data_IF_799592588823
#
_entry.id   IF_799592588823
#
_cell.length_a   1.000
_cell.length_b   1.000
_cell.length_c   1.000
_cell.angle_alpha   90.00
_cell.angle_beta   90.00
_cell.angle_gamma   90.00
#
_symmetry.space_group_name_H-M   'P 1'
#
loop_
_entity.id
_entity.type
_entity.pdbx_description
1 polymer ?
#
# COMPACT_ATOMS: atom_id res chain seq x y z
N UNK A 1 -30.90 4.23 -1.86
CA UNK A 1 -30.81 4.39 -1.49
C UNK A 1 -29.76 4.50 -1.11
N UNK A 2 -29.05 5.13 -0.94
CA UNK A 2 -28.34 5.54 -0.30
C UNK A 2 -26.88 5.19 -0.68
N UNK A 3 -26.79 6.13 -1.92
CA UNK A 3 -25.58 6.17 -2.19
C UNK A 3 -24.64 6.50 -1.09
N UNK A 4 -25.02 6.65 0.18
CA UNK A 4 -23.41 7.38 0.72
C UNK A 4 -22.43 6.26 1.50
N UNK A 5 -23.19 5.10 1.08
CA UNK A 5 -21.80 3.82 1.36
C UNK A 5 -21.25 3.43 0.18
N UNK A 6 -21.60 4.14 -0.99
CA UNK A 6 -20.46 4.67 -2.16
C UNK A 6 -19.67 5.35 -1.80
N UNK A 7 -19.51 6.09 -1.31
CA UNK A 7 -18.74 7.51 -1.63
C UNK A 7 -17.76 6.90 -1.63
N UNK A 8 -16.65 7.54 -2.54
CA UNK A 8 -15.11 7.07 -2.75
C UNK A 8 -14.38 8.74 -2.04
N UNK A 9 -13.49 7.86 -1.07
CA UNK A 9 -12.42 9.20 -0.53
C UNK A 9 -10.72 9.13 -1.12
N UNK A 10 -10.62 9.84 -0.82
CA UNK A 10 -8.86 9.96 -0.48
C UNK A 10 -8.28 10.99 0.44
N UNK A 11 -6.63 10.20 0.08
CA UNK A 11 -6.16 11.17 1.18
C UNK A 11 -4.31 11.12 0.68
N UNK A 12 -4.24 12.82 0.83
CA UNK A 12 -3.07 13.42 0.25
C UNK A 12 -1.85 12.64 0.88
N UNK A 13 -0.40 12.89 0.68
CA UNK A 13 0.29 12.49 1.47
C UNK A 13 0.67 13.41 2.89
N UNK A 14 0.04 14.85 2.91
CA UNK A 14 -0.50 14.84 4.50
C UNK A 14 -1.11 13.92 5.42
N UNK A 15 -2.18 13.55 4.52
CA UNK A 15 -3.23 12.62 5.56
C UNK A 15 -2.14 11.07 5.81
N UNK A 16 -1.90 10.80 4.64
CA UNK A 16 -0.67 9.10 4.94
C UNK A 16 0.27 9.50 6.08
N UNK A 17 1.59 10.88 5.69
CA UNK A 17 1.84 11.14 7.04
C UNK A 17 1.64 10.80 8.47
N UNK A 18 0.10 11.19 8.63
CA UNK A 18 -0.81 11.04 9.82
C UNK A 18 -1.29 9.59 10.31
N UNK A 19 -1.08 9.28 9.03
CA UNK A 19 -1.84 7.70 9.63
C UNK A 19 -0.74 6.67 9.72
N UNK A 20 0.70 6.79 9.19
CA UNK A 20 1.25 5.68 9.23
C UNK A 20 2.71 7.02 9.76
N UNK A 21 3.59 5.84 10.65
CA UNK A 21 5.07 6.64 11.49
C UNK A 21 6.32 6.42 9.75
N UNK A 22 5.82 5.83 8.83
CA UNK A 22 6.91 5.26 8.03
C UNK A 22 7.20 6.74 6.89
N UNK A 23 8.51 6.84 7.07
CA UNK A 23 9.20 7.72 6.51
C UNK A 23 10.24 7.43 5.09
N UNK A 24 10.85 7.96 4.72
CA UNK A 24 12.09 8.11 3.63
C UNK A 24 12.99 7.35 4.66
N UNK A 25 13.67 6.12 3.83
CA UNK A 25 13.09 5.80 3.01
C UNK A 25 12.22 4.81 2.78
N UNK A 26 11.56 4.04 3.57
CA UNK A 26 10.67 3.60 3.81
C UNK A 26 9.28 3.52 3.35
N UNK A 27 8.91 4.74 3.37
CA UNK A 27 7.53 5.09 2.78
C UNK A 27 7.48 4.86 1.52
N UNK A 28 6.01 3.48 0.94
CA UNK A 28 5.94 3.32 -0.31
C UNK A 28 4.42 3.76 -0.90
N UNK A 29 4.23 4.49 0.01
CA UNK A 29 2.85 5.50 -0.61
C UNK A 29 2.80 6.81 -0.91
N UNK A 30 2.18 7.40 -1.72
CA UNK A 30 2.46 8.94 -2.47
C UNK A 30 1.28 9.41 -2.46
N UNK A 31 0.03 8.26 -2.56
CA UNK A 31 -1.23 9.25 -2.31
C UNK A 31 -2.77 7.48 -2.51
N UNK A 32 -3.80 7.55 -1.44
CA UNK A 32 -4.24 6.92 -1.67
C UNK A 32 -5.64 7.83 -2.17
N UNK A 33 -6.04 6.72 -3.19
CA UNK A 33 -7.50 7.04 -4.10
C UNK A 33 -8.40 5.82 -3.45
N UNK A 34 -9.79 6.28 -3.89
CA UNK A 34 -11.23 5.31 -4.42
C UNK A 34 -11.58 4.87 -3.14
N UNK A 35 -11.26 5.25 -1.78
CA UNK A 35 -10.95 4.65 -0.17
C UNK A 35 -12.45 4.24 -0.29
N UNK A 36 -13.26 3.33 0.17
CA UNK A 36 -14.56 2.88 0.30
C UNK A 36 -14.39 2.43 1.75
N UNK A 37 -14.52 3.04 2.83
CA UNK A 37 -14.26 2.94 4.21
C UNK A 37 -13.26 2.29 4.80
N UNK A 38 -13.18 0.85 4.84
CA UNK A 38 -12.30 0.40 5.30
C UNK A 38 -12.54 -0.96 4.65
N UNK A 39 -12.90 -1.31 3.39
CA UNK A 39 -13.00 -2.10 2.29
C UNK A 39 -11.85 -2.73 1.88
N UNK A 40 -12.02 -1.37 0.89
CA UNK A 40 -11.10 -1.48 -0.26
C UNK A 40 -10.00 0.21 -0.40
N UNK A 41 -9.71 0.15 -1.12
CA UNK A 41 -8.50 1.30 -1.89
C UNK A 41 -7.28 1.23 -2.72
N UNK A 42 -6.59 2.36 -3.26
CA UNK A 42 -5.88 2.16 -4.44
C UNK A 42 -4.70 2.68 -3.64
N UNK A 43 -3.41 2.31 -3.63
CA UNK A 43 -2.49 3.28 -3.32
C UNK A 43 -1.56 3.55 -4.02
N UNK A 44 -1.04 4.72 -4.16
CA UNK A 44 -0.31 5.32 -5.57
C UNK A 44 1.09 5.27 -4.97
N UNK A 45 2.00 4.57 -5.93
CA UNK A 45 3.23 5.00 -5.61
C UNK A 45 4.23 5.42 -6.78
N UNK A 46 4.24 6.64 -7.12
CA UNK A 46 5.32 6.89 -8.32
C UNK A 46 6.82 6.68 -8.00
N UNK A 47 7.46 5.71 -8.54
CA UNK A 47 9.06 5.04 -9.23
C UNK A 47 9.69 6.07 -9.24
N UNK A 48 10.52 6.11 -8.77
CA UNK A 48 11.77 7.40 -9.44
C UNK A 48 13.26 6.59 -8.99
N UNK A 49 14.38 7.11 -10.11
CA UNK A 49 15.63 6.60 -9.79
C UNK A 49 16.35 7.07 -8.38
N UNK A 50 15.61 8.61 -8.34
CA UNK A 50 15.94 8.89 -7.12
C UNK A 50 15.94 8.31 -5.87
N UNK A 51 15.78 6.85 -5.84
CA UNK A 51 15.24 6.52 -4.44
C UNK A 51 16.37 5.40 -3.95
N UNK A 52 16.95 5.12 -2.57
CA UNK A 52 18.15 4.02 -2.40
C UNK A 52 18.02 3.12 -2.44
N UNK A 53 17.16 2.08 -2.92
CA UNK A 53 17.31 0.94 -3.39
C UNK A 53 17.68 0.65 -4.57
N UNK A 54 17.84 1.47 -5.55
CA UNK A 54 18.47 1.48 -6.97
C UNK A 54 19.78 1.41 -6.68
N UNK A 55 20.33 1.75 -6.15
CA UNK A 55 22.41 1.87 -5.99
C UNK A 55 22.42 0.27 -5.67
N UNK A 56 21.70 -0.45 -5.25
CA UNK A 56 22.21 -2.20 -4.96
C UNK A 56 21.38 -2.66 -5.90
N UNK A 57 20.28 -2.21 -6.13
CA UNK A 57 19.19 -3.39 -6.61
C UNK A 57 18.82 -3.58 -8.23
N UNK A 58 19.57 -3.25 -9.47
CA UNK A 58 20.76 -3.48 -9.40
C UNK A 58 21.58 -2.65 -10.21
N UNK A 59 22.92 -2.61 -9.52
CA UNK A 59 23.70 -1.53 -10.33
C UNK A 59 23.58 -1.78 -11.89
N UNK A 60 23.52 -0.52 -12.31
CA UNK A 60 22.89 -0.16 -14.11
C UNK A 60 21.61 -1.03 -14.57
N UNK A 61 21.03 -1.84 -13.83
CA UNK A 61 19.90 -2.23 -14.49
C UNK A 61 18.86 -2.11 -12.88
N UNK A 62 18.08 -0.47 -12.96
CA UNK A 62 17.22 -0.27 -11.59
C UNK A 62 16.26 -1.51 -11.82
N UNK A 63 15.54 -2.02 -10.68
CA UNK A 63 14.51 -2.94 -10.60
C UNK A 63 14.12 -2.80 -9.79
N UNK A 64 12.73 -2.45 -8.91
CA UNK A 64 12.14 -2.32 -7.79
C UNK A 64 11.74 -3.50 -7.20
N UNK A 65 12.54 -3.33 -5.76
CA UNK A 65 12.74 -4.67 -5.55
C UNK A 65 10.86 -5.31 -5.05
N UNK A 66 10.61 -6.73 -5.79
CA UNK A 66 9.36 -7.08 -5.33
C UNK A 66 8.61 -7.03 -3.64
N UNK A 67 9.65 -7.57 -3.35
CA UNK A 67 9.26 -7.20 -1.42
C UNK A 67 8.77 -5.85 -1.32
N UNK A 68 8.95 -5.03 -1.62
CA UNK A 68 8.83 -3.69 -1.40
C UNK A 68 7.54 -3.10 -2.14
N UNK A 69 6.82 -4.10 -3.10
CA UNK A 69 5.67 -3.93 -3.65
C UNK A 69 4.74 -4.55 -2.78
N UNK A 70 5.56 -5.31 -1.48
CA UNK A 70 4.13 -5.89 -0.76
C UNK A 70 3.95 -5.17 0.28
N UNK A 71 5.23 -4.34 0.41
CA UNK A 71 5.71 -3.44 1.53
C UNK A 71 4.64 -1.74 1.49
N UNK A 72 4.41 -1.99 0.02
CA UNK A 72 3.26 -0.93 -0.35
C UNK A 72 1.98 -1.43 -0.24
N UNK A 73 1.80 -2.64 -0.64
CA UNK A 73 0.42 -2.91 -0.01
C UNK A 73 -0.24 -2.94 1.35
N UNK A 74 1.19 -3.65 1.87
CA UNK A 74 0.39 -3.52 3.59
C UNK A 74 0.78 -1.89 3.92
N UNK A 75 1.37 -0.74 3.27
CA UNK A 75 0.95 0.45 3.91
C UNK A 75 -0.20 1.04 3.66
N UNK A 76 -0.35 0.64 2.40
CA UNK A 76 -1.68 1.38 1.90
C UNK A 76 -2.98 0.81 2.83
N UNK A 77 -2.98 -0.71 2.64
CA UNK A 77 -4.20 -1.36 3.55
C UNK A 77 -3.71 -0.17 5.25
N UNK A 78 -2.69 -0.16 5.55
CA UNK A 78 -2.35 0.00 6.99
C UNK A 78 -2.83 1.67 7.13
N UNK A 79 -2.54 2.15 6.02
CA UNK A 79 -3.31 4.20 6.14
C UNK A 79 -4.67 3.59 5.99
N UNK A 80 -5.15 2.85 4.81
CA UNK A 80 -7.10 2.51 5.12
C UNK A 80 -7.44 2.48 6.42
N UNK A 81 -6.69 1.45 7.36
CA UNK A 81 -7.55 0.90 8.42
C UNK A 81 -7.51 2.38 9.65
N UNK A 82 -6.51 2.69 9.90
CA UNK A 82 -6.04 3.93 10.20
C UNK A 82 -7.31 5.25 9.94
N UNK A 83 -7.53 5.68 8.78
CA UNK A 83 -7.88 7.06 8.03
C UNK A 83 -9.53 6.68 8.35
N UNK A 84 -10.26 5.32 8.06
CA UNK A 84 -11.34 4.62 8.26
C UNK A 84 -12.13 4.17 9.63
N UNK A 85 -11.08 3.63 10.48
CA UNK A 85 -11.87 3.59 11.53
C UNK A 85 -11.38 3.52 13.00
N UNK A 86 -9.55 3.85 12.70
CA UNK A 86 -9.19 3.84 14.38
C UNK A 86 -8.71 5.52 14.42
N UNK A 87 -8.79 6.35 13.33
CA UNK A 87 -8.54 7.91 13.86
C UNK A 87 -7.36 8.33 14.10
N UNK A 88 -7.67 9.42 15.15
CA UNK A 88 -6.47 9.80 16.33
C UNK A 88 -5.27 10.97 15.42
N UNK A 89 -4.51 11.44 16.51
CA UNK A 89 -3.71 11.82 16.09
C UNK A 89 -2.19 11.83 15.81
N UNK A 90 -2.26 10.15 16.10
CA UNK A 90 -0.58 9.88 16.66
C UNK A 90 -0.83 8.47 14.90
N UNK A 91 0.29 8.45 14.29
CA UNK A 91 0.35 7.56 13.28
C UNK A 91 0.76 5.92 13.88
N UNK A 92 -0.09 5.11 13.40
CA UNK A 92 -0.06 4.07 14.09
C UNK A 92 0.81 2.57 12.87
N UNK A 93 1.55 2.21 14.12
CA UNK A 93 2.12 0.67 13.24
C UNK A 93 2.06 0.03 12.71
N UNK A 94 2.42 -0.35 11.84
CA UNK A 94 2.39 -1.95 10.91
C UNK A 94 2.97 -2.59 11.02
N UNK A 95 2.66 -3.50 11.44
CA UNK A 95 3.79 -5.15 11.86
C UNK A 95 2.84 -6.38 10.98
N UNK A 96 3.76 -6.64 10.09
CA UNK A 96 3.39 -8.11 9.22
C UNK A 96 3.12 -9.22 10.29
N UNK A 97 1.71 -10.46 9.86
CA UNK A 97 2.10 -11.13 10.99
C UNK A 97 1.93 -12.29 9.41
N UNK A 98 1.26 -12.25 8.29
CA UNK A 98 1.30 -13.15 7.44
C UNK A 98 1.76 -12.58 5.86
N UNK A 99 2.43 -13.29 5.32
CA UNK A 99 2.52 -12.82 3.82
C UNK A 99 2.42 -13.84 3.02
N UNK A 100 0.99 -14.36 2.08
CA UNK A 100 0.77 -15.26 1.77
C UNK A 100 0.03 -15.39 -0.16
N UNK A 101 0.81 -16.23 -0.70
CA UNK A 101 0.24 -16.81 -2.13
C UNK A 101 0.67 -14.93 -3.01
N UNK A 102 2.24 -14.94 -2.59
CA UNK A 102 3.26 -13.56 -3.21
C UNK A 102 2.98 -14.63 -4.36
N UNK A 103 3.24 -13.88 -5.68
CA UNK A 103 3.37 -13.83 -7.10
C UNK A 103 3.53 -12.44 -7.27
N UNK A 104 5.01 -12.40 -8.24
CA UNK A 104 5.87 -11.34 -8.73
C UNK A 104 5.63 -12.03 -10.42
N UNK A 105 5.13 -10.62 -11.07
CA UNK A 105 5.21 -11.62 -12.75
C UNK A 105 5.51 -10.37 -13.75
N UNK A 106 5.95 -9.32 -13.03
CA UNK A 106 6.78 -8.64 -14.04
C UNK A 106 7.41 -7.17 -13.48
N UNK A 107 8.65 -6.88 -13.87
CA UNK A 107 9.67 -5.95 -13.16
C UNK A 107 9.22 -4.58 -13.17
N UNK A 108 9.30 -3.84 -12.11
CA UNK A 108 8.73 -2.34 -11.93
C UNK A 108 9.90 -1.69 -11.84
N UNK A 109 10.12 -0.42 -12.58
CA UNK A 109 11.63 0.49 -12.94
C UNK A 109 10.93 2.05 -13.09
N UNK A 110 12.21 2.38 -12.36
CA UNK A 110 12.12 3.99 -12.10
C UNK A 110 11.28 4.30 -13.56
N UNK A 111 10.24 5.64 -13.41
CA UNK A 111 9.36 6.12 -14.40
C UNK A 111 7.70 5.61 -14.28
N UNK A 112 7.70 4.31 -13.81
CA UNK A 112 6.92 3.39 -13.45
C UNK A 112 5.52 4.31 -12.07
N UNK A 113 4.58 4.70 -13.06
CA UNK A 113 3.60 4.66 -11.29
C UNK A 113 2.85 3.17 -11.39
N UNK A 114 3.08 3.31 -10.06
CA UNK A 114 2.54 2.00 -9.08
C UNK A 114 1.32 1.66 -8.84
N UNK A 115 -0.05 1.06 -9.02
CA UNK A 115 -1.69 0.93 -8.10
C UNK A 115 -1.28 -0.04 -7.12
N UNK A 116 -1.41 0.37 -5.94
CA UNK A 116 -1.83 -0.85 -4.93
C UNK A 116 -3.31 -1.35 -4.89
N UNK A 117 -3.91 -2.25 -5.36
CA UNK A 117 -5.15 -2.20 -5.38
C UNK A 117 -5.51 -3.11 -4.06
N UNK A 118 -6.08 -2.65 -2.87
CA UNK A 118 -6.54 -3.80 -1.90
C UNK A 118 -7.77 -4.14 -1.14
N UNK A 119 -7.93 -4.66 -0.64
CA UNK A 119 -9.35 -5.18 -0.86
C UNK A 119 -9.34 -6.48 1.02
N UNK A 120 -10.19 -5.31 1.51
CA UNK A 120 -10.49 -6.58 3.12
C UNK A 120 -10.81 -7.63 2.88
N UNK A 121 -10.47 -8.79 3.35
CA UNK A 121 -10.56 -10.33 3.47
C UNK A 121 -11.45 -10.05 4.95
N UNK A 122 -10.62 -10.10 5.68
CA UNK A 122 -10.99 -10.01 7.12
C UNK A 122 -10.24 -9.29 8.07
N UNK A 123 -11.15 -9.08 9.29
CA UNK A 123 -10.64 -8.36 9.97
C UNK A 123 -10.92 -8.88 11.57
N UNK A 124 -9.82 -9.20 12.76
CA UNK A 124 -10.04 -9.52 14.05
C UNK A 124 -9.15 -8.57 14.92
N UNK A 125 -10.44 -7.50 15.85
CA UNK A 125 -9.52 -6.86 16.72
C UNK A 125 -8.88 -5.87 15.55
N UNK A 126 -7.58 -6.11 15.97
CA UNK A 126 -6.57 -4.81 15.40
C UNK A 126 -5.46 -5.41 14.18
N UNK A 127 -5.81 -7.24 14.17
CA UNK A 127 -5.39 -7.88 13.25
C UNK A 127 -6.13 -8.00 11.57
N UNK A 128 -5.69 -7.75 10.30
CA UNK A 128 -6.51 -7.50 9.21
C UNK A 128 -5.73 -8.23 8.32
N UNK A 129 -6.66 -8.66 7.26
CA UNK A 129 -6.36 -9.74 6.26
C UNK A 129 -6.63 -8.98 4.84
N UNK A 130 -5.83 -8.70 4.19
CA UNK A 130 -5.72 -8.00 3.03
C UNK A 130 -5.53 -8.46 1.47
N UNK A 131 -6.20 -8.79 0.64
CA UNK A 131 -6.26 -8.98 -0.47
C UNK A 131 -5.01 -7.74 -1.46
N UNK A 132 -3.74 -8.26 -2.16
CA UNK A 132 -3.03 -6.70 -2.72
C UNK A 132 -3.05 -7.17 -4.07
N UNK A 133 -3.37 -6.29 -4.91
CA UNK A 133 -2.69 -6.78 -6.36
C UNK A 133 -2.15 -5.21 -7.33
N UNK A 134 -0.65 -4.99 -7.24
CA UNK A 134 0.24 -3.92 -7.31
C UNK A 134 -0.10 -4.40 -9.05
N UNK A 135 -0.32 -2.82 -9.63
CA UNK A 135 -0.71 -2.85 -11.10
C UNK A 135 -0.02 -1.68 -11.80
N UNK A 136 0.77 -1.77 -13.21
CA UNK A 136 1.16 -0.83 -13.95
C UNK A 136 0.81 -0.48 -15.05
N UNK A 137 0.07 0.50 -15.37
CA UNK A 137 -0.41 0.70 -16.86
C UNK A 137 -1.79 -0.68 -16.42
N UNK A 138 -2.23 -0.44 -16.00
CA UNK A 138 -3.71 -1.43 -15.46
C UNK A 138 -3.17 -3.20 -15.76
N UNK A 139 -1.66 -3.31 -16.12
CA UNK A 139 -1.15 -4.86 -15.60
C UNK A 139 -0.90 -5.51 -14.43
N UNK A 140 -1.03 -6.66 -13.88
CA UNK A 140 -0.86 -6.79 -12.50
C UNK A 140 0.56 -7.35 -12.77
N UNK A 141 1.42 -6.94 -11.63
CA UNK A 141 2.72 -6.88 -11.87
C UNK A 141 3.67 -7.67 -10.23
N UNK A 142 2.19 -7.61 -9.76
CA UNK A 142 2.73 -8.54 -8.08
C UNK A 142 1.33 -8.47 -7.65
N UNK A 143 1.35 -9.90 -6.79
CA UNK A 143 0.13 -10.16 -5.86
C UNK A 143 0.66 -10.60 -4.79
N UNK A 144 -0.43 -10.33 -3.67
CA UNK A 144 0.04 -11.40 -2.11
C UNK A 144 -1.10 -10.67 -1.62
N UNK A 145 -1.43 -11.90 -0.27
CA UNK A 145 -2.33 -11.64 0.74
C UNK A 145 -1.85 -11.62 1.68
N UNK A 146 -2.26 -10.43 2.37
CA UNK A 146 -1.00 -9.63 3.53
C UNK A 146 -2.37 -9.77 4.64
N UNK A 147 -1.62 -10.00 5.75
CA UNK A 147 -2.11 -9.82 7.31
C UNK A 147 -1.47 -9.28 8.28
N UNK A 148 -1.87 -8.21 8.73
CA UNK A 148 -1.04 -7.48 9.32
C UNK A 148 -1.90 -6.74 10.81
N UNK A 149 -1.20 -6.61 11.74
CA UNK A 149 -1.55 -5.44 12.98
C UNK A 149 -1.12 -4.60 12.95
N UNK A 150 -2.23 -3.87 13.29
CA UNK A 150 -2.28 -1.98 13.23
C UNK A 150 -2.29 -1.62 14.66
N UNK A 151 -1.28 -1.50 15.39
CA UNK A 151 -1.42 -0.68 17.02
C UNK A 151 -0.80 0.52 17.26
#
# INVERSE_FOLDING_TARGET
MNDVATTLEAADIAAILKALPHRYPFLMVDRIIDMRGDQSAVGIKNVSINEPQFLGHFPGNPVFPGVLLIEGMAQTAGALCVLSQMGGDKPKQVFFLTIDKAKFRKPVVPGDTVEYHVTKMARKKNMWWFRGEAKVAGQVVAEAEVGAMVA
#
